data_IF_427845088334
#
_entry.id   IF_427845088334
#
_cell.length_a   1.000
_cell.length_b   1.000
_cell.length_c   1.000
_cell.angle_alpha   90.00
_cell.angle_beta   90.00
_cell.angle_gamma   90.00
#
_symmetry.space_group_name_H-M   'P 1'
#
loop_
_entity.id
_entity.type
_entity.pdbx_description
1 polymer ?
#
# COMPACT_ATOMS: atom_id res chain seq x y z
N UNK A 1 22.45 -11.41 -2.84
CA UNK A 1 20.89 -11.92 -3.19
C UNK A 1 21.21 -13.09 -3.73
N UNK A 2 20.54 -13.96 -2.42
CA UNK A 2 21.01 -15.13 -3.00
C UNK A 2 19.76 -15.65 -3.86
N UNK A 3 19.65 -16.83 -4.65
CA UNK A 3 19.07 -17.64 -5.20
C UNK A 3 18.16 -18.40 -4.81
N UNK A 4 17.63 -17.97 -3.74
CA UNK A 4 16.60 -18.82 -3.04
C UNK A 4 15.23 -18.29 -2.44
N UNK A 5 15.24 -17.01 -3.44
CA UNK A 5 14.24 -15.79 -2.85
C UNK A 5 12.80 -16.29 -3.02
N UNK A 6 12.59 -16.82 -4.23
CA UNK A 6 11.39 -17.07 -4.89
C UNK A 6 11.05 -18.03 -4.53
N UNK A 7 11.85 -19.32 -3.92
CA UNK A 7 10.79 -20.72 -3.62
C UNK A 7 11.08 -20.02 -1.77
N UNK A 8 11.72 -19.85 -1.00
CA UNK A 8 11.51 -18.93 -0.11
C UNK A 8 9.71 -18.10 0.11
N UNK A 9 9.76 -17.31 -0.98
CA UNK A 9 8.21 -16.64 -1.50
C UNK A 9 7.48 -17.69 -1.28
N UNK A 10 7.02 -18.21 -2.45
CA UNK A 10 6.48 -19.01 -2.73
C UNK A 10 5.77 -20.58 -1.87
N UNK A 11 7.01 -20.07 -0.66
CA UNK A 11 6.50 -21.57 0.33
C UNK A 11 6.69 -20.53 1.61
N UNK A 12 5.79 -19.65 1.79
CA UNK A 12 6.14 -18.60 3.16
C UNK A 12 6.33 -18.98 4.26
N UNK A 13 5.81 -20.97 4.59
CA UNK A 13 5.98 -21.20 5.87
C UNK A 13 7.57 -21.65 6.02
N UNK A 14 8.08 -22.03 4.82
CA UNK A 14 9.15 -22.17 5.19
C UNK A 14 10.30 -21.07 5.52
N UNK A 15 9.85 -19.80 4.35
CA UNK A 15 10.49 -19.11 4.47
C UNK A 15 10.42 -18.51 5.74
N UNK A 16 9.27 -18.07 6.66
CA UNK A 16 9.11 -18.17 8.01
C UNK A 16 9.79 -18.72 8.99
N UNK A 17 9.35 -20.17 8.80
CA UNK A 17 10.31 -21.11 9.77
C UNK A 17 12.11 -20.79 9.66
N UNK A 18 12.43 -20.30 8.27
CA UNK A 18 13.94 -20.19 7.72
C UNK A 18 14.28 -18.98 8.49
N UNK A 19 13.13 -17.75 8.89
CA UNK A 19 13.42 -16.71 8.87
C UNK A 19 13.24 -16.57 10.93
N UNK A 20 12.78 -17.74 11.55
CA UNK A 20 12.39 -17.93 12.71
C UNK A 20 13.93 -18.49 13.17
N UNK A 21 14.36 -19.43 12.67
CA UNK A 21 15.73 -20.01 12.40
C UNK A 21 17.42 -19.03 12.67
N UNK A 22 17.49 -17.61 11.58
CA UNK A 22 17.98 -17.18 11.33
C UNK A 22 17.96 -16.00 11.98
N UNK A 23 16.97 -15.88 12.90
CA UNK A 23 16.62 -14.58 13.86
C UNK A 23 16.41 -13.52 12.52
N UNK A 24 16.39 -13.12 11.33
CA UNK A 24 16.33 -12.44 10.31
C UNK A 24 15.40 -12.56 9.23
N UNK A 25 13.95 -12.05 9.03
CA UNK A 25 13.59 -12.19 8.46
C UNK A 25 13.72 -11.74 7.07
N UNK A 26 14.08 -12.47 5.74
CA UNK A 26 13.73 -11.85 4.84
C UNK A 26 12.63 -11.21 3.92
N UNK A 27 13.04 -10.11 4.05
CA UNK A 27 11.85 -9.23 3.44
C UNK A 27 11.11 -8.59 4.76
N UNK A 28 10.15 -7.29 4.59
CA UNK A 28 8.96 -6.81 5.44
C UNK A 28 8.09 -7.61 4.84
N UNK A 29 7.72 -8.98 5.73
CA UNK A 29 6.55 -10.20 5.63
C UNK A 29 5.20 -9.24 5.71
N UNK A 30 5.29 -8.41 7.02
CA UNK A 30 3.97 -7.69 7.08
C UNK A 30 3.45 -7.11 5.60
N UNK A 31 4.39 -6.10 4.41
CA UNK A 31 3.86 -5.47 3.91
C UNK A 31 3.25 -6.37 2.67
N UNK A 32 4.11 -7.38 2.19
CA UNK A 32 4.26 -8.43 1.39
C UNK A 32 2.49 -8.82 1.68
N UNK A 33 2.19 -9.62 3.09
CA UNK A 33 1.18 -10.17 3.42
C UNK A 33 -0.01 -9.08 3.10
N UNK A 34 0.20 -8.03 4.05
CA UNK A 34 -0.95 -7.01 3.83
C UNK A 34 -1.26 -6.98 1.96
N UNK A 35 -0.56 -6.06 1.27
CA UNK A 35 -0.69 -6.19 0.45
C UNK A 35 -1.24 -7.04 -1.24
N UNK A 36 -0.75 -7.75 -0.69
CA UNK A 36 -0.71 -9.30 -2.02
C UNK A 36 -2.36 -10.58 -0.97
N UNK A 37 -2.50 -10.48 -0.02
CA UNK A 37 -3.85 -10.70 0.75
C UNK A 37 -5.07 -9.71 0.33
N UNK A 38 -4.85 -8.30 0.48
CA UNK A 38 -5.57 -7.82 -0.52
C UNK A 38 -6.01 -7.91 -1.98
N UNK A 39 -4.64 -8.03 -2.59
CA UNK A 39 -5.04 -8.04 -4.24
C UNK A 39 -5.68 -9.99 -4.34
N UNK A 40 -5.09 -11.02 -3.29
CA UNK A 40 -5.22 -12.20 -3.82
C UNK A 40 -7.48 -12.36 -3.89
N UNK A 41 -7.82 -11.34 -2.49
CA UNK A 41 -9.26 -11.42 -1.88
C UNK A 41 -10.28 -10.51 -3.24
N UNK A 42 -9.37 -9.80 -3.99
CA UNK A 42 -10.42 -8.60 -4.68
C UNK A 42 -11.32 -9.43 -5.85
N UNK A 43 -11.12 -10.69 -6.18
CA UNK A 43 -11.66 -12.05 -6.98
C UNK A 43 -12.06 -12.82 -6.90
N UNK A 44 -12.84 -13.12 -6.75
CA UNK A 44 -13.46 -14.90 -6.33
C UNK A 44 -14.58 -15.32 -7.35
N UNK A 45 -14.46 -17.00 -7.80
CA UNK A 45 -14.97 -17.15 -8.54
C UNK A 45 -15.87 -18.28 -8.12
N UNK A 46 -17.25 -17.97 -8.30
CA UNK A 46 -18.44 -18.68 -7.90
C UNK A 46 -17.86 -20.42 -8.96
N UNK A 47 -18.58 -21.45 -8.03
CA UNK A 47 -18.83 -22.68 -8.47
C UNK A 47 -17.72 -23.16 -9.05
N UNK A 48 -16.20 -23.09 -9.01
CA UNK A 48 -14.76 -23.47 -9.60
C UNK A 48 -14.53 -24.74 -8.31
N UNK A 49 -15.10 -24.94 -7.42
CA UNK A 49 -14.85 -25.95 -6.90
C UNK A 49 -15.72 -27.61 -8.14
N UNK A 50 -16.02 -27.42 -8.75
CA UNK A 50 -16.33 -28.38 -10.32
C UNK A 50 -15.21 -28.42 -10.74
N UNK A 51 -14.09 -28.09 -10.70
CA UNK A 51 -12.65 -27.74 -11.55
C UNK A 51 -12.21 -28.68 -10.09
N UNK A 52 -11.45 -29.77 -10.29
CA UNK A 52 -11.01 -30.59 -9.03
C UNK A 52 -9.86 -29.97 -8.42
N UNK A 53 -9.68 -30.12 -7.07
CA UNK A 53 -8.81 -29.09 -6.51
C UNK A 53 -8.43 -28.07 -6.76
N UNK A 54 -9.18 -27.17 -7.57
CA UNK A 54 -9.37 -25.91 -7.66
C UNK A 54 -10.12 -25.16 -6.84
N UNK A 55 -9.12 -23.72 -6.32
CA UNK A 55 -10.08 -22.89 -5.47
C UNK A 55 -9.77 -21.90 -5.83
N UNK A 56 -10.81 -20.66 -5.64
CA UNK A 56 -9.98 -19.10 -6.16
C UNK A 56 -9.28 -18.63 -5.47
N UNK A 57 -8.59 -18.99 -4.45
CA UNK A 57 -7.39 -18.61 -3.93
C UNK A 57 -6.34 -19.26 -4.29
N UNK A 58 -6.44 -20.63 -4.68
CA UNK A 58 -5.30 -21.35 -5.79
C UNK A 58 -5.10 -20.55 -6.90
N UNK A 59 -6.11 -20.12 -7.52
CA UNK A 59 -6.23 -19.35 -8.67
C UNK A 59 -6.07 -17.87 -8.74
N UNK A 60 -5.87 -17.02 -7.77
CA UNK A 60 -5.36 -16.06 -7.64
C UNK A 60 -3.91 -15.52 -7.14
N UNK A 61 -4.04 -16.59 -6.60
CA UNK A 61 -2.36 -16.57 -6.18
C UNK A 61 -1.49 -17.31 -7.23
N UNK A 62 -2.00 -17.92 -8.15
CA UNK A 62 -1.09 -18.42 -9.27
C UNK A 62 -0.75 -17.44 -9.92
N UNK A 63 -2.06 -16.79 -10.52
CA UNK A 63 -2.11 -15.43 -11.36
C UNK A 63 -0.84 -14.05 -10.74
N UNK A 64 -0.69 -14.05 -9.40
CA UNK A 64 0.39 -13.39 -8.79
C UNK A 64 1.69 -13.78 -9.29
N UNK A 65 1.90 -15.30 -9.42
CA UNK A 65 3.35 -15.60 -9.51
C UNK A 65 3.75 -15.95 -10.72
N UNK A 66 2.61 -16.63 -11.40
CA UNK A 66 2.99 -17.44 -12.81
C UNK A 66 2.58 -16.76 -13.80
N UNK A 67 2.91 -16.38 -15.05
CA UNK A 67 2.66 -16.09 -15.95
C UNK A 67 2.80 -17.05 -17.21
N UNK A 68 1.53 -17.55 -18.44
CA UNK A 68 1.87 -18.59 -19.02
C UNK A 68 0.67 -19.53 -18.23
N UNK A 69 -0.12 -19.10 -17.38
CA UNK A 69 -1.29 -19.78 -17.43
C UNK A 69 -2.52 -20.30 -18.13
N UNK A 70 -3.02 -21.67 -18.02
CA UNK A 70 -4.11 -21.72 -18.57
C UNK A 70 -4.95 -23.21 -17.92
N UNK A 71 -6.14 -23.06 -18.15
CA UNK A 71 -6.94 -24.53 -18.27
C UNK A 71 -6.93 -25.03 -19.03
N UNK A 72 -7.30 -26.48 -19.46
CA UNK A 72 -6.91 -27.42 -20.14
C UNK A 72 -7.82 -28.78 -19.84
N UNK A 73 -8.66 -29.59 -20.63
CA UNK A 73 -8.92 -30.48 -20.41
C UNK A 73 -8.38 -31.97 -20.60
N UNK A 74 -7.54 -32.42 -19.51
CA UNK A 74 -6.86 -33.34 -19.44
C UNK A 74 -8.08 -34.69 -19.82
N UNK A 75 -7.66 -35.70 -20.55
CA UNK A 75 -8.57 -36.83 -20.74
C UNK A 75 -8.45 -37.97 -19.22
N UNK A 76 -7.84 -37.95 -18.49
CA UNK A 76 -7.79 -38.59 -17.48
C UNK A 76 -8.07 -37.45 -16.23
N UNK A 77 -8.19 -36.54 -15.93
CA UNK A 77 -8.20 -35.68 -14.46
C UNK A 77 -9.43 -34.64 -14.95
N UNK A 78 -9.79 -34.54 -16.37
CA UNK A 78 -10.92 -33.73 -16.24
C UNK A 78 -10.21 -32.22 -16.70
N UNK A 79 -10.76 -31.03 -16.18
CA UNK A 79 -10.71 -29.60 -16.27
C UNK A 79 -8.87 -29.58 -14.92
N UNK A 80 -8.26 -29.12 -15.90
CA UNK A 80 -6.85 -28.57 -14.75
C UNK A 80 -6.33 -26.95 -15.09
N UNK A 81 -6.07 -26.45 -14.18
CA UNK A 81 -5.31 -25.04 -14.04
C UNK A 81 -3.40 -26.04 -13.95
N UNK A 82 -2.78 -25.06 -15.57
CA UNK A 82 -1.79 -25.23 -15.52
C UNK A 82 -0.91 -24.36 -15.98
N UNK A 83 0.31 -24.62 -16.10
CA UNK A 83 1.23 -23.62 -17.14
C UNK A 83 1.36 -24.31 -18.02
N UNK A 84 1.49 -23.31 -19.55
CA UNK A 84 2.17 -23.61 -20.54
C UNK A 84 3.36 -23.41 -21.31
N UNK A 85 4.41 -24.22 -22.14
CA UNK A 85 5.02 -23.49 -22.62
C UNK A 85 5.12 -23.52 -23.81
N UNK A 86 5.65 -22.71 -24.95
CA UNK A 86 5.32 -22.39 -26.11
C UNK A 86 6.40 -23.12 -26.64
N UNK A 87 5.81 -23.73 -27.54
CA UNK A 87 6.82 -24.71 -29.07
C UNK A 87 7.60 -23.41 -29.71
N UNK A 88 8.40 -23.99 -30.76
CA UNK A 88 9.34 -23.01 -31.41
C UNK A 88 8.49 -22.73 -32.81
N UNK A 89 7.13 -23.08 -32.88
CA UNK A 89 6.71 -23.07 -34.22
C UNK A 89 5.33 -21.67 -33.62
N UNK A 90 5.50 -20.48 -34.21
CA UNK A 90 4.52 -19.76 -34.02
C UNK A 90 4.03 -19.29 -35.59
N UNK A 91 2.46 -18.20 -35.51
CA UNK A 91 1.71 -17.78 -36.11
C UNK A 91 2.45 -16.76 -36.81
N UNK A 92 1.41 -15.80 -37.43
CA UNK A 92 1.98 -14.43 -38.68
C UNK A 92 1.55 -13.65 -37.27
N UNK A 93 0.69 -13.43 -36.07
CA UNK A 93 0.91 -13.04 -34.43
C UNK A 93 1.28 -13.09 -33.61
N UNK A 94 2.52 -14.04 -33.52
CA UNK A 94 3.13 -14.84 -32.78
C UNK A 94 2.58 -15.83 -31.71
N UNK A 95 1.24 -16.10 -32.03
CA UNK A 95 0.73 -17.40 -31.22
C UNK A 95 1.77 -18.63 -31.43
N UNK A 96 2.03 -19.23 -30.58
CA UNK A 96 2.53 -20.89 -31.00
C UNK A 96 1.20 -21.75 -31.46
N UNK A 97 2.04 -22.40 -32.21
CA UNK A 97 0.78 -23.72 -32.96
C UNK A 97 0.55 -24.53 -31.91
N UNK A 98 2.10 -24.47 -30.93
CA UNK A 98 1.75 -26.11 -29.79
C UNK A 98 1.86 -25.55 -29.28
N UNK A 99 1.69 -26.12 -27.59
CA UNK A 99 2.36 -25.90 -26.24
C UNK A 99 2.86 -27.37 -25.69
N UNK A 100 3.43 -27.34 -24.52
CA UNK A 100 3.50 -28.61 -23.91
C UNK A 100 2.63 -27.77 -22.07
N UNK A 101 2.28 -28.92 -21.53
CA UNK A 101 1.76 -28.34 -20.40
C UNK A 101 2.56 -28.88 -18.81
N UNK A 102 2.42 -28.00 -18.45
CA UNK A 102 3.28 -28.47 -16.89
C UNK A 102 2.46 -28.19 -15.65
N UNK A 103 2.12 -29.11 -14.71
CA UNK A 103 1.54 -28.35 -13.70
C UNK A 103 2.51 -27.94 -12.59
N UNK A 104 1.64 -27.10 -11.47
CA UNK A 104 2.40 -26.48 -10.59
C UNK A 104 3.91 -27.11 -9.78
N UNK A 105 3.54 -28.36 -9.50
CA UNK A 105 4.67 -29.57 -9.00
C UNK A 105 6.08 -29.60 -9.81
N UNK A 106 6.17 -29.15 -11.40
CA UNK A 106 6.89 -29.60 -12.47
C UNK A 106 6.29 -30.97 -13.12
N UNK A 107 5.61 -31.53 -12.43
CA UNK A 107 4.96 -32.80 -13.43
C UNK A 107 4.56 -32.20 -15.23
N UNK A 108 5.26 -32.84 -16.39
CA UNK A 108 4.80 -32.75 -17.90
C UNK A 108 3.27 -33.56 -17.37
N UNK A 109 2.31 -32.59 -18.01
CA UNK A 109 0.38 -33.14 -17.87
C UNK A 109 0.56 -33.56 -19.43
N UNK A 110 1.17 -32.51 -20.80
CA UNK A 110 0.73 -33.03 -21.71
C UNK A 110 1.87 -32.54 -22.91
N UNK A 111 2.07 -33.17 -23.82
CA UNK A 111 3.10 -32.41 -24.93
C UNK A 111 2.37 -32.04 -26.24
N UNK A 112 3.01 -31.22 -27.00
CA UNK A 112 2.45 -30.88 -28.41
C UNK A 112 0.70 -30.42 -28.18
N UNK A 113 0.44 -29.68 -27.62
CA UNK A 113 -0.90 -29.52 -27.50
C UNK A 113 -1.08 -28.55 -28.47
N UNK A 114 -2.19 -28.68 -29.14
CA UNK A 114 -3.00 -27.44 -30.44
C UNK A 114 -2.78 -25.67 -28.94
N UNK A 115 -2.74 -25.00 -29.64
CA UNK A 115 -2.96 -23.83 -28.52
C UNK A 115 -4.42 -23.41 -28.46
N UNK A 116 -5.13 -23.99 -29.64
CA UNK A 116 -6.91 -23.32 -29.83
C UNK A 116 -7.54 -24.40 -28.63
N UNK A 117 -6.67 -25.48 -28.25
CA UNK A 117 -7.30 -26.41 -26.78
C UNK A 117 -6.93 -25.96 -25.59
N UNK A 118 -6.19 -25.39 -25.28
CA UNK A 118 -6.05 -24.04 -24.09
C UNK A 118 -6.90 -23.04 -23.69
N UNK A 119 -7.37 -22.60 -22.85
CA UNK A 119 -8.15 -21.76 -22.06
C UNK A 119 -6.86 -20.74 -21.40
N UNK A 120 -6.99 -19.52 -21.98
CA UNK A 120 -5.61 -18.85 -21.34
C UNK A 120 -6.59 -18.36 -19.92
N UNK A 121 -5.43 -18.06 -19.01
CA UNK A 121 -5.80 -16.70 -17.93
C UNK A 121 -4.66 -16.26 -17.81
N UNK A 122 -5.11 -14.93 -17.76
CA UNK A 122 -4.32 -13.74 -17.12
C UNK A 122 -4.84 -13.02 -16.27
N UNK A 123 -3.30 -12.08 -15.44
CA UNK A 123 -3.88 -11.16 -14.30
C UNK A 123 -4.38 -9.65 -14.91
N UNK A 124 -3.26 -9.53 -16.20
CA UNK A 124 -3.66 -8.38 -17.27
C UNK A 124 -3.32 -8.58 -18.89
N UNK A 125 -3.32 -7.81 -19.00
CA UNK A 125 -3.54 -7.56 -21.09
C UNK A 125 -2.01 -7.98 -21.32
N UNK A 126 -0.92 -7.72 -20.66
CA UNK A 126 0.58 -8.14 -20.86
C UNK A 126 0.53 -9.50 -20.37
N UNK A 127 0.23 -10.11 -19.73
CA UNK A 127 0.25 -11.57 -18.81
C UNK A 127 1.51 -11.58 -18.29
N UNK A 128 2.12 -9.94 -17.57
CA UNK A 128 2.79 -9.76 -16.72
C UNK A 128 2.89 -10.27 -15.06
N UNK A 129 3.42 -10.82 -14.49
CA UNK A 129 2.58 -11.19 -13.41
C UNK A 129 3.36 -10.03 -12.06
N UNK A 130 1.86 -9.75 -11.55
CA UNK A 130 1.79 -8.55 -10.52
C UNK A 130 3.09 -8.23 -9.48
N UNK A 131 3.73 -9.66 -9.55
CA UNK A 131 4.31 -9.65 -8.22
C UNK A 131 5.89 -8.81 -8.33
N UNK A 132 6.39 -8.82 -9.57
CA UNK A 132 7.28 -7.63 -10.32
C UNK A 132 7.18 -6.51 -9.86
N UNK A 133 6.06 -5.49 -9.88
CA UNK A 133 5.82 -4.48 -9.61
C UNK A 133 5.58 -4.40 -8.00
N UNK A 134 5.14 -5.45 -7.15
CA UNK A 134 4.64 -5.42 -5.84
C UNK A 134 6.26 -5.57 -5.49
N UNK A 135 7.00 -6.14 -5.75
CA UNK A 135 8.87 -6.19 -5.52
C UNK A 135 9.14 -5.19 -5.48
N UNK A 136 9.29 -4.24 -6.74
CA UNK A 136 10.27 -2.54 -6.75
C UNK A 136 9.34 -1.64 -5.66
N UNK A 137 8.39 -2.03 -5.29
CA UNK A 137 7.59 -1.19 -4.09
C UNK A 137 8.07 -1.34 -2.69
N UNK A 138 8.42 -2.60 -1.93
CA UNK A 138 8.88 -3.29 -1.84
C UNK A 138 10.20 -2.68 -1.34
N UNK A 139 10.63 -2.48 -2.37
CA UNK A 139 12.03 -2.06 -2.36
C UNK A 139 12.61 -0.86 -2.07
N UNK A 140 11.93 0.28 -2.34
CA UNK A 140 11.22 1.52 -2.70
C UNK A 140 10.91 1.69 -0.38
N UNK A 141 9.79 0.78 -0.32
CA UNK A 141 9.25 1.52 1.11
C UNK A 141 10.39 0.69 2.48
N UNK A 142 11.10 -0.34 2.18
CA UNK A 142 12.19 -0.68 2.80
C UNK A 142 13.45 0.33 2.44
N UNK A 143 13.96 0.86 1.74
CA UNK A 143 15.09 2.17 1.56
C UNK A 143 14.62 3.34 2.65
N UNK A 144 13.38 3.41 2.38
CA UNK A 144 12.16 4.80 3.16
C UNK A 144 12.52 4.10 4.30
N UNK A 145 12.15 3.36 5.14
CA UNK A 145 12.15 2.68 6.58
C UNK A 145 13.49 2.59 7.04
N UNK A 146 14.53 2.34 6.22
CA UNK A 146 15.83 2.25 7.11
C UNK A 146 16.80 3.73 7.14
N UNK A 147 15.91 4.80 6.07
CA UNK A 147 16.51 6.09 5.76
C UNK A 147 15.59 6.74 7.43
N UNK A 148 14.40 6.39 7.56
CA UNK A 148 13.61 7.02 8.72
C UNK A 148 14.17 7.00 9.84
N UNK A 149 14.93 5.13 10.40
CA UNK A 149 15.55 4.58 11.06
C UNK A 149 16.75 5.27 11.30
N UNK A 150 18.03 5.67 10.15
CA UNK A 150 19.08 6.60 10.31
C UNK A 150 18.80 7.68 11.00
N UNK A 151 17.94 8.43 10.34
CA UNK A 151 17.31 9.86 10.58
C UNK A 151 16.57 10.33 12.00
N UNK A 152 15.98 9.27 12.68
CA UNK A 152 15.66 9.21 13.93
C UNK A 152 16.85 9.06 15.13
N UNK A 153 17.98 8.05 14.75
CA UNK A 153 19.04 8.03 15.41
C UNK A 153 20.20 9.14 15.21
N UNK A 154 20.13 9.72 14.46
CA UNK A 154 20.97 11.62 14.39
C UNK A 154 20.35 12.24 15.35
N UNK A 155 18.89 12.37 14.84
CA UNK A 155 17.90 13.53 15.64
C UNK A 155 17.48 12.78 17.17
N UNK A 156 18.48 11.39 17.00
CA UNK A 156 18.83 11.26 19.05
C UNK A 156 20.13 11.27 19.37
N UNK A 157 20.88 12.15 18.22
CA UNK A 157 22.49 12.28 19.18
C UNK A 157 22.18 13.51 20.01
N UNK A 158 22.90 13.57 21.12
CA UNK A 158 23.37 14.18 22.30
C UNK A 158 23.44 15.66 21.69
N UNK A 159 23.12 16.65 21.73
CA UNK A 159 23.69 17.89 21.45
C UNK A 159 24.77 18.16 22.36
N UNK A 160 26.00 18.57 21.80
CA UNK A 160 27.59 19.10 22.68
C UNK A 160 27.12 20.44 23.33
N UNK A 161 26.66 20.94 24.26
CA UNK A 161 27.58 21.78 25.18
C UNK A 161 28.68 22.58 25.63
N UNK A 162 28.87 23.72 24.71
CA UNK A 162 30.17 23.90 24.93
C UNK A 162 30.81 25.20 25.79
N UNK A 163 31.23 25.15 26.64
CA UNK A 163 31.23 26.52 27.75
C UNK A 163 32.60 26.55 28.60
N UNK A 164 33.14 27.51 28.52
CA UNK A 164 34.87 27.91 29.49
C UNK A 164 34.26 27.58 30.95
N UNK A 165 35.15 26.96 31.57
CA UNK A 165 35.30 25.81 32.77
C UNK A 165 34.53 27.43 33.84
N UNK A 166 34.33 28.45 34.15
CA UNK A 166 33.79 29.29 34.75
C UNK A 166 32.04 28.95 34.97
N UNK A 167 31.25 28.96 33.47
CA UNK A 167 30.59 28.20 33.41
C UNK A 167 29.83 27.05 33.36
N UNK A 168 30.86 26.11 33.48
CA UNK A 168 30.47 24.82 33.58
C UNK A 168 29.18 24.04 34.39
N UNK A 169 29.48 24.53 35.69
CA UNK A 169 28.31 24.28 36.89
C UNK A 169 27.15 24.89 36.54
N UNK A 170 26.96 25.99 35.85
CA UNK A 170 25.60 26.25 35.27
C UNK A 170 25.28 25.48 34.03
N UNK A 171 25.80 25.01 32.91
CA UNK A 171 25.68 24.01 32.11
C UNK A 171 25.45 22.77 32.28
N UNK A 172 25.71 22.19 33.63
CA UNK A 172 25.65 21.11 34.46
C UNK A 172 24.20 20.98 35.11
N UNK A 173 23.74 22.07 35.35
CA UNK A 173 22.26 22.06 35.83
C UNK A 173 20.94 22.45 34.67
N UNK A 174 21.36 22.95 33.58
CA UNK A 174 20.87 23.21 32.68
C UNK A 174 20.43 21.86 31.61
N UNK A 175 21.64 21.17 31.50
CA UNK A 175 21.82 19.91 31.09
C UNK A 175 20.72 18.73 31.84
N UNK A 176 20.97 18.71 33.24
CA UNK A 176 19.72 18.33 33.75
C UNK A 176 18.70 18.90 34.16
N UNK A 177 17.95 19.64 33.63
CA UNK A 177 16.76 20.18 33.52
C UNK A 177 16.40 19.61 32.05
N UNK A 178 16.95 18.97 31.33
CA UNK A 178 16.83 19.06 29.96
C UNK A 178 17.12 17.49 29.88
N UNK A 179 16.85 16.81 30.72
CA UNK A 179 16.47 15.36 31.32
C UNK A 179 17.70 14.38 30.32
N UNK A 180 18.81 15.11 30.21
CA UNK A 180 19.74 13.97 29.97
C UNK A 180 20.67 13.59 31.08
N UNK A 181 20.91 12.49 31.19
CA UNK A 181 21.54 12.01 32.70
C UNK A 181 22.92 11.41 32.19
N UNK A 182 23.55 11.50 31.23
CA UNK A 182 25.06 11.32 30.58
C UNK A 182 25.86 12.12 29.84
N UNK A 183 27.19 11.76 29.66
CA UNK A 183 28.47 12.19 30.41
C UNK A 183 29.01 13.96 30.50
N UNK A 184 28.84 14.17 31.06
CA UNK A 184 29.74 15.68 30.75
C UNK A 184 31.36 15.91 30.61
N UNK A 185 31.89 16.18 29.27
CA UNK A 185 33.08 16.14 28.93
C UNK A 185 33.54 17.87 29.28
N UNK A 186 34.67 17.92 30.40
CA UNK A 186 35.01 19.09 30.80
C UNK A 186 36.48 19.07 30.26
N UNK A 187 36.75 19.89 29.21
CA UNK A 187 38.05 19.81 28.35
C UNK A 187 38.71 21.55 28.81
N UNK A 188 39.99 21.61 28.14
CA UNK A 188 40.36 22.72 27.95
C UNK A 188 40.20 23.67 26.71
N UNK A 189 40.62 25.00 26.59
CA UNK A 189 39.76 25.81 24.74
C UNK A 189 40.16 24.80 24.21
N UNK A 190 41.49 24.21 23.93
CA UNK A 190 41.71 23.68 22.85
C UNK A 190 40.64 22.62 22.64
N UNK A 191 39.98 22.01 23.28
CA UNK A 191 38.36 21.06 22.83
C UNK A 191 37.34 21.96 22.36
N UNK A 192 37.67 23.23 22.28
CA UNK A 192 36.29 24.33 22.14
C UNK A 192 36.06 24.12 20.66
N UNK A 193 37.19 24.49 20.06
CA UNK A 193 37.42 24.31 18.31
C UNK A 193 36.73 22.94 17.71
N UNK A 194 37.20 21.67 18.91
CA UNK A 194 36.90 20.33 18.06
C UNK A 194 35.64 20.47 18.23
N UNK A 195 34.74 20.68 19.21
CA UNK A 195 33.64 20.46 19.33
C UNK A 195 32.43 21.14 18.64
N UNK A 196 32.46 22.27 18.66
CA UNK A 196 32.07 23.59 17.56
C UNK A 196 32.11 22.88 15.84
N UNK A 197 32.63 22.22 15.67
CA UNK A 197 32.58 21.33 14.07
C UNK A 197 31.65 20.36 14.01
N UNK A 198 30.90 19.83 15.42
CA UNK A 198 30.45 18.71 15.36
C UNK A 198 28.37 19.04 15.60
N UNK A 199 28.31 20.26 14.73
CA UNK A 199 26.59 20.70 14.81
C UNK A 199 26.59 19.77 13.86
N UNK A 200 25.21 18.78 13.81
CA UNK A 200 24.89 18.22 13.06
C UNK A 200 23.52 18.31 12.90
N UNK A 201 22.76 19.18 11.63
CA UNK A 201 21.53 19.28 11.34
C UNK A 201 20.79 17.91 11.07
N UNK A 202 19.70 17.75 11.49
CA UNK A 202 19.19 16.80 10.65
C UNK A 202 18.66 17.26 9.70
N UNK A 203 19.20 16.86 7.56
CA UNK A 203 18.51 17.65 6.79
C UNK A 203 16.77 17.35 6.59
N UNK A 204 16.89 16.40 7.08
CA UNK A 204 15.10 16.59 6.40
C UNK A 204 14.12 15.75 7.49
N UNK A 205 12.75 16.51 8.01
CA UNK A 205 12.27 15.74 8.54
C UNK A 205 11.99 14.24 8.75
N UNK A 206 11.55 13.53 9.82
CA UNK A 206 11.08 12.35 9.85
C UNK A 206 9.47 11.88 9.46
N UNK A 207 8.94 13.30 9.64
CA UNK A 207 7.25 13.09 8.93
C UNK A 207 7.13 13.01 7.18
N UNK A 208 8.20 13.72 7.05
CA UNK A 208 8.20 13.98 5.22
C UNK A 208 8.77 12.91 4.80
N UNK A 209 9.62 11.93 5.75
CA UNK A 209 9.70 10.43 5.27
C UNK A 209 8.90 9.61 5.71
N UNK A 210 8.29 9.53 6.61
CA UNK A 210 6.69 8.72 6.65
C UNK A 210 5.62 9.05 5.70
N UNK A 211 5.33 10.22 5.51
CA UNK A 211 4.86 10.82 4.31
C UNK A 211 5.07 9.77 2.50
N UNK A 212 6.43 10.01 2.57
CA UNK A 212 6.61 9.51 1.49
C UNK A 212 6.36 8.05 1.40
N UNK A 213 6.86 7.02 2.42
CA UNK A 213 6.13 5.70 2.88
C UNK A 213 5.35 5.48 2.61
N UNK A 214 4.35 6.08 2.45
CA UNK A 214 2.42 6.24 2.95
C UNK A 214 2.72 6.26 1.16
N UNK A 215 2.87 7.39 0.28
CA UNK A 215 2.52 7.49 -1.14
C UNK A 215 3.24 6.45 -1.60
N UNK A 216 4.54 6.08 -1.78
CA UNK A 216 4.59 4.60 -2.24
C UNK A 216 3.81 3.17 -1.93
N UNK A 217 3.64 3.24 -0.43
CA UNK A 217 2.47 2.11 -0.29
C UNK A 217 1.24 2.49 -1.53
N UNK A 218 0.51 3.98 -1.40
CA UNK A 218 -0.46 3.94 -1.72
C UNK A 218 -0.20 3.76 -3.83
N UNK A 219 1.16 3.94 -4.10
CA UNK A 219 0.63 3.88 -5.68
C UNK A 219 1.26 2.28 -5.63
N UNK A 220 1.84 1.55 -5.22
CA UNK A 220 1.97 0.24 -4.67
C UNK A 220 0.27 -0.66 -5.52
N UNK A 221 -0.45 0.08 -4.25
CA UNK A 221 -1.85 -0.65 -4.34
C UNK A 221 -2.75 -0.04 -5.39
N UNK A 222 -2.11 1.38 -6.00
CA UNK A 222 -2.76 1.78 -7.82
C UNK A 222 -2.82 0.69 -8.49
N UNK A 223 -1.37 0.24 -8.45
CA UNK A 223 -0.91 -0.74 -9.68
C UNK A 223 -1.34 -1.74 -9.68
N UNK A 224 -2.15 -2.42 -8.55
CA UNK A 224 -2.83 -3.90 -8.70
C UNK A 224 -4.22 -3.09 -8.29
N UNK A 225 -4.68 -2.10 -8.98
CA UNK A 225 -6.18 -1.70 -8.93
C UNK A 225 -6.67 -1.66 -7.86
N UNK A 226 -6.12 -1.78 -6.77
CA UNK A 226 -6.64 -1.01 -4.86
C UNK A 226 -6.70 -0.05 -4.76
N UNK A 227 -7.98 0.34 -4.35
CA UNK A 227 -7.86 2.03 -3.74
C UNK A 227 -7.08 2.34 -2.32
N UNK A 228 -6.94 3.10 -2.55
CA UNK A 228 -6.13 3.60 -0.44
C UNK A 228 -7.78 4.15 -0.02
N UNK A 229 -7.22 4.54 1.61
CA UNK A 229 -8.61 5.02 1.89
C UNK A 229 -8.74 6.24 1.55
N UNK A 230 -7.67 7.10 1.48
CA UNK A 230 -7.72 8.26 1.32
C UNK A 230 -8.33 8.58 0.08
N UNK A 231 -8.08 8.27 -1.13
CA UNK A 231 -9.05 8.76 -2.47
C UNK A 231 -10.26 7.50 -2.80
N UNK A 232 -10.61 6.73 -1.70
CA UNK A 232 -12.05 6.27 -1.80
C UNK A 232 -13.05 7.24 -0.83
N UNK A 233 -12.43 7.84 0.08
CA UNK A 233 -13.16 8.94 0.27
C UNK A 233 -13.40 10.17 -0.22
N UNK A 234 -12.28 10.77 -1.05
CA UNK A 234 -12.37 11.55 -2.36
C UNK A 234 -13.48 11.32 -3.16
N UNK A 235 -13.29 10.34 -3.45
CA UNK A 235 -14.59 9.76 -4.70
C UNK A 235 -15.69 9.14 -4.40
N UNK A 236 -16.02 9.19 -3.05
CA UNK A 236 -17.31 8.97 -2.23
C UNK A 236 -17.97 10.99 -2.11
N UNK A 237 -17.18 11.15 -2.13
CA UNK A 237 -17.66 12.98 -1.84
C UNK A 237 -17.67 13.23 -3.04
N UNK A 238 -16.85 12.99 -4.38
CA UNK A 238 -17.61 13.33 -5.67
C UNK A 238 -18.14 12.37 -6.84
N UNK A 239 -18.72 11.64 -5.93
CA UNK A 239 -19.70 10.84 -6.98
C UNK A 239 -20.79 11.61 -7.21
N UNK A 240 -20.98 12.69 -7.17
CA UNK A 240 -22.40 13.30 -7.68
C UNK A 240 -21.61 14.15 -9.29
N UNK A 241 -20.31 14.03 -9.41
CA UNK A 241 -19.56 14.81 -10.40
C UNK A 241 -18.35 14.21 -11.53
N UNK A 242 -18.36 13.16 -10.86
CA UNK A 242 -17.20 12.40 -11.40
C UNK A 242 -17.03 11.21 -12.38
N UNK A 243 -17.98 11.20 -13.69
CA UNK A 243 -16.92 9.82 -14.85
C UNK A 243 -15.88 10.34 -14.93
N UNK A 244 -14.95 9.72 -14.69
CA UNK A 244 -13.31 10.08 -15.03
C UNK A 244 -12.50 9.37 -14.63
N UNK A 245 -11.87 8.20 -15.67
CA UNK A 245 -10.37 7.58 -15.42
C UNK A 245 -9.51 7.93 -14.72
N UNK A 246 -9.21 7.23 -13.77
CA UNK A 246 -8.42 7.35 -12.69
C UNK A 246 -7.76 6.10 -12.99
N UNK A 247 -6.22 5.92 -13.38
CA UNK A 247 -5.25 5.23 -13.59
C UNK A 247 -5.87 3.77 -12.42
N UNK A 248 -6.16 4.08 -11.36
CA UNK A 248 -6.35 2.72 -10.29
C UNK A 248 -7.72 1.79 -10.88
N UNK A 249 -8.69 2.61 -11.42
CA UNK A 249 -10.00 2.13 -12.19
C UNK A 249 -9.39 1.26 -13.41
N UNK A 250 -8.63 1.90 -14.53
CA UNK A 250 -8.38 1.12 -15.28
C UNK A 250 -7.43 0.07 -15.38
N UNK A 251 -6.62 -0.16 -14.44
CA UNK A 251 -6.08 -1.60 -13.74
C UNK A 251 -7.01 -2.22 -13.29
N UNK A 252 -7.82 -1.61 -12.31
CA UNK A 252 -9.11 -2.79 -11.96
C UNK A 252 -9.50 -3.47 -12.89
N UNK A 253 -10.22 -2.59 -14.22
CA UNK A 253 -11.00 -3.21 -15.17
C UNK A 253 -10.05 -4.32 -16.26
N UNK A 254 -8.73 -3.78 -16.57
CA UNK A 254 -8.23 -4.55 -17.03
C UNK A 254 -8.17 -6.16 -16.32
N UNK A 255 -7.73 -6.08 -15.29
CA UNK A 255 -7.67 -7.40 -14.33
C UNK A 255 -8.93 -8.20 -13.92
N UNK A 256 -9.83 -7.48 -13.81
CA UNK A 256 -11.28 -7.92 -13.84
C UNK A 256 -11.86 -8.34 -15.89
N UNK A 257 -11.61 -7.66 -16.63
CA UNK A 257 -11.94 -8.41 -18.13
C UNK A 257 -10.77 -10.09 -18.58
N UNK A 258 -10.18 -9.66 -18.27
CA UNK A 258 -9.44 -10.72 -18.15
C UNK A 258 -9.26 -11.94 -17.70
N UNK A 259 -9.93 -12.28 -16.26
CA UNK A 259 -10.48 -12.65 -15.67
C UNK A 259 -12.17 -13.54 -15.85
N UNK A 260 -12.87 -12.13 -16.66
CA UNK A 260 -13.63 -12.12 -17.32
C UNK A 260 -13.79 -13.21 -18.60
N UNK A 261 -12.99 -12.66 -19.18
CA UNK A 261 -12.56 -13.31 -20.44
C UNK A 261 -12.38 -14.94 -20.60
N UNK A 262 -12.03 -15.35 -19.54
CA UNK A 262 -11.40 -16.48 -18.71
C UNK A 262 -12.61 -17.24 -18.63
N UNK A 263 -13.61 -17.39 -17.55
CA UNK A 263 -14.51 -17.43 -17.50
C UNK A 263 -15.53 -17.78 -18.31
N UNK A 264 -16.23 -16.82 -19.22
CA UNK A 264 -16.71 -17.00 -20.57
C UNK A 264 -16.21 -17.91 -21.26
N UNK A 265 -14.69 -18.30 -22.12
CA UNK A 265 -14.59 -19.14 -22.68
C UNK A 265 -14.64 -20.80 -22.17
N UNK A 266 -14.62 -20.64 -20.76
CA UNK A 266 -14.82 -21.96 -19.74
C UNK A 266 -16.06 -22.50 -19.88
N UNK A 267 -17.12 -21.40 -19.65
CA UNK A 267 -18.04 -21.45 -19.80
C UNK A 267 -18.72 -22.24 -21.48
N UNK A 268 -17.90 -21.35 -22.34
CA UNK A 268 -18.32 -21.82 -23.71
C UNK A 268 -17.74 -22.93 -24.14
N UNK A 269 -16.66 -23.81 -23.39
CA UNK A 269 -16.33 -25.05 -23.89
C UNK A 269 -16.73 -26.32 -22.81
N UNK A 270 -17.52 -25.64 -21.59
CA UNK A 270 -18.24 -26.33 -21.11
C UNK A 270 -19.14 -25.39 -20.14
N UNK A 271 -20.31 -25.82 -20.32
CA UNK A 271 -21.46 -25.19 -20.18
C UNK A 271 -21.70 -25.73 -18.88
N UNK A 272 -21.43 -26.94 -18.12
CA UNK A 272 -21.65 -27.51 -17.04
C UNK A 272 -21.00 -27.49 -15.88
N UNK A 273 -20.24 -26.27 -16.19
CA UNK A 273 -19.21 -25.37 -15.00
C UNK A 273 -20.01 -24.34 -13.97
N UNK A 274 -20.65 -23.63 -15.30
CA UNK A 274 -21.53 -22.14 -14.37
C UNK A 274 -20.55 -21.30 -13.47
N UNK A 275 -19.36 -21.06 -14.28
CA UNK A 275 -18.53 -19.99 -13.80
C UNK A 275 -18.96 -19.23 -13.97
N UNK A 276 -19.01 -17.57 -12.49
CA UNK A 276 -19.43 -16.69 -12.05
C UNK A 276 -18.13 -15.86 -11.45
N UNK A 277 -17.65 -14.79 -12.04
CA UNK A 277 -16.89 -13.87 -11.37
C UNK A 277 -16.96 -12.81 -10.31
N UNK A 278 -17.12 -13.22 -9.03
CA UNK A 278 -17.44 -12.48 -8.24
C UNK A 278 -16.53 -11.36 -7.76
N UNK A 279 -16.70 -9.87 -7.62
CA UNK A 279 -16.09 -9.41 -7.22
C UNK A 279 -16.32 -9.07 -5.38
N UNK A 280 -15.59 -9.65 -4.42
CA UNK A 280 -15.56 -9.26 -3.13
C UNK A 280 -14.90 -7.86 -2.65
N UNK A 281 -14.74 -7.40 -3.57
CA UNK A 281 -14.40 -5.62 -3.54
C UNK A 281 -15.63 -4.60 -3.24
N UNK A 282 -16.74 -5.26 -2.08
CA UNK A 282 -17.49 -4.18 -1.71
C UNK A 282 -17.10 -3.90 -0.71
N UNK A 283 -17.00 -2.49 -0.88
CA UNK A 283 -16.58 -1.11 -0.09
C UNK A 283 -17.62 -0.83 1.18
N UNK A 284 -17.38 -1.44 2.15
CA UNK A 284 -18.06 -1.37 3.53
C UNK A 284 -17.34 -0.25 4.38
N UNK A 285 -18.06 1.16 3.40
CA UNK A 285 -18.02 2.07 3.88
C UNK A 285 -19.38 2.95 4.04
N UNK A 286 -20.59 2.01 3.05
CA UNK A 286 -21.67 3.15 3.44
C UNK A 286 -22.52 3.13 4.60
N UNK A 287 -22.09 2.26 5.63
CA UNK A 287 -22.23 2.66 7.12
C UNK A 287 -21.78 3.64 7.71
N UNK A 288 -20.36 3.84 7.63
CA UNK A 288 -19.91 4.87 7.95
C UNK A 288 -19.64 6.24 7.58
N UNK A 289 -20.23 6.30 6.34
CA UNK A 289 -19.95 7.64 5.52
C UNK A 289 -21.40 8.51 5.71
N UNK A 290 -22.61 7.90 6.79
CA UNK A 290 -24.02 8.44 6.89
C UNK A 290 -23.37 9.38 8.29
N UNK A 291 -23.01 8.25 8.85
CA UNK A 291 -22.53 9.03 10.44
C UNK A 291 -21.07 9.81 10.01
N UNK A 292 -20.35 10.10 9.60
CA UNK A 292 -18.81 10.84 9.35
C UNK A 292 -19.53 12.37 9.07
N UNK A 293 -20.59 11.59 7.54
CA UNK A 293 -20.59 12.94 6.49
C UNK A 293 -21.85 13.52 7.63
N UNK A 294 -22.69 12.97 8.44
CA UNK A 294 -23.25 13.42 9.69
C UNK A 294 -22.82 14.28 10.61
N UNK A 295 -21.69 13.56 11.32
CA UNK A 295 -20.31 14.66 12.13
C UNK A 295 -20.16 15.35 11.57
N UNK A 296 -19.46 15.49 10.34
CA UNK A 296 -19.23 16.79 9.58
C UNK A 296 -19.84 17.97 9.26
N UNK A 297 -21.47 17.36 8.73
CA UNK A 297 -21.99 18.56 8.94
C UNK A 297 -22.47 19.38 10.45
N UNK A 298 -22.30 18.46 11.30
CA UNK A 298 -22.14 19.13 12.39
C UNK A 298 -21.68 20.00 13.08
N UNK A 299 -20.45 19.34 12.79
CA UNK A 299 -19.21 20.54 13.12
C UNK A 299 -19.10 21.85 12.24
N UNK A 300 -19.29 21.37 10.81
CA UNK A 300 -19.44 22.76 9.91
C UNK A 300 -20.67 23.67 10.42
N UNK A 301 -21.86 23.20 10.97
CA UNK A 301 -22.74 23.75 11.69
C UNK A 301 -22.87 24.72 12.81
N UNK A 302 -22.16 23.73 14.23
CA UNK A 302 -21.06 24.35 14.92
C UNK A 302 -20.37 25.81 14.79
N UNK A 303 -19.83 25.76 13.34
CA UNK A 303 -18.38 26.73 13.31
C UNK A 303 -19.42 27.62 12.77
N UNK A 304 -20.23 27.68 11.64
CA UNK A 304 -21.34 28.49 11.58
C UNK A 304 -22.00 29.51 12.36
N UNK A 305 -22.64 28.81 13.63
CA UNK A 305 -22.90 29.28 14.22
C UNK A 305 -21.93 30.38 15.22
N UNK A 306 -21.23 29.99 15.40
CA UNK A 306 -19.95 30.78 15.72
C UNK A 306 -19.73 32.26 14.71
N UNK A 307 -19.58 32.06 13.70
CA UNK A 307 -19.43 33.38 13.33
C UNK A 307 -20.74 34.38 13.39
N UNK A 308 -21.94 33.68 13.34
CA UNK A 308 -22.89 34.78 13.72
C UNK A 308 -23.29 35.26 14.96
N UNK A 309 -22.39 34.56 15.98
CA UNK A 309 -22.95 35.24 17.25
C UNK A 309 -21.55 35.94 17.74
N UNK A 310 -20.54 36.80 17.35
CA UNK A 310 -19.55 37.07 16.97
C UNK A 310 -19.73 38.40 16.28
N UNK A 311 -20.63 38.76 15.24
CA UNK A 311 -20.74 39.90 14.54
C UNK A 311 -22.05 40.50 14.96
N UNK A 312 -22.77 40.31 16.06
CA UNK A 312 -23.68 40.86 16.37
C UNK A 312 -23.93 41.54 17.96
N UNK A 313 -22.36 41.49 18.47
CA UNK A 313 -22.21 42.03 19.28
C UNK A 313 -20.74 43.54 19.09
N UNK A 314 -21.26 44.44 18.28
CA UNK A 314 -20.51 45.61 17.66
C UNK A 314 -21.58 46.80 17.29
N UNK A 315 -22.59 46.46 18.04
CA UNK A 315 -23.26 48.01 17.96
C UNK A 315 -23.76 48.53 19.30
N UNK A 316 -23.00 48.81 19.79
CA UNK A 316 -23.43 49.41 21.41
C UNK A 316 -22.12 50.42 22.17
N UNK A 317 -22.40 51.79 21.06
CA UNK A 317 -21.43 52.82 21.97
C UNK A 317 -22.26 53.21 23.05
N UNK A 318 -20.84 53.26 24.11
CA UNK A 318 -20.47 53.48 25.80
C UNK A 318 -21.00 55.53 25.30
N UNK A 319 -22.26 55.47 25.92
CA UNK A 319 -22.75 57.22 26.07
C UNK A 319 -22.13 56.99 27.63
N UNK A 320 -21.39 57.82 28.13
CA UNK A 320 -20.70 57.96 29.61
C UNK A 320 -21.59 58.77 30.09
N UNK A 321 -22.58 58.61 31.59
CA UNK A 321 -22.98 59.77 32.27
C UNK A 321 -22.09 60.28 33.21
N UNK A 322 -21.43 61.51 32.86
CA UNK A 322 -21.21 62.42 33.88
C UNK A 322 -21.09 64.14 33.07
N UNK A 323 -21.88 64.44 32.94
CA UNK A 323 -22.18 66.12 32.68
C UNK A 323 -23.88 66.39 33.29
N UNK A 324 -24.43 66.06 33.86
CA UNK A 324 -25.58 66.95 34.52
C UNK A 324 -25.32 67.46 35.68
N UNK A 325 -24.59 68.79 35.83
CA UNK A 325 -24.90 70.17 36.40
C UNK A 325 -23.74 71.04 36.60
N UNK A 326 -24.19 71.90 35.83
CA UNK A 326 -23.79 73.57 35.72
C UNK A 326 -23.54 74.05 34.43
N UNK A 327 -25.10 74.70 34.07
CA UNK A 327 -25.07 75.95 33.74
C UNK A 327 -26.02 76.67 33.17
N UNK A 328 -27.14 76.81 33.78
CA UNK A 328 -28.20 77.68 33.71
C UNK A 328 -27.69 79.28 33.44
N UNK A 329 -27.93 80.48 33.09
CA UNK A 329 -27.90 81.45 32.81
C UNK A 329 -26.90 82.01 31.45
N UNK A 330 -27.48 82.30 30.48
CA UNK A 330 -27.17 82.60 29.03
C UNK A 330 -28.24 83.18 28.12
#
# INVERSE_FOLDING_TARGET
>A
MSDSWYYDFMNLNHAVSKALVNGRLPYEIHYVKDIMSTSISMFKVKNIERIPNLTSQILEMALMFNFNLCTYKHPALGWILCRYICNSVFNEYLRPKTVNLVAFNGTSLAVDVPYEDIVLIRDNSMDIIPFICINEYLGKIHRVEETVFKTLAIASLPIALVANKKMANQLKQVAKNLGNSDPFITGDDSLLDIVKGFNIDVPVSPLDIYELKQKYRNECLSSLGIYSVEEKRERIVTQELVNQNDFTDFVYQDRKMERKRWVDEMNKRDPSLELELIEEYEVNVRENIKDDAAKAHAVAKADGTYEKNVNSNEDGKEETPEEKEERKDG
#
